data_IF_610351961718
#
_entry.id   IF_610351961718
#
_cell.length_a   1.000
_cell.length_b   1.000
_cell.length_c   1.000
_cell.angle_alpha   90.00
_cell.angle_beta   90.00
_cell.angle_gamma   90.00
#
_symmetry.space_group_name_H-M   'P 1'
#
loop_
_entity.id
_entity.type
_entity.pdbx_description
1 polymer ?
#
# COMPACT_ATOMS: atom_id res chain seq x y z
N UNK A 1 -6.79 -64.69 39.80
CA UNK A 1 -6.52 -63.36 38.75
C UNK A 1 -5.09 -62.83 38.88
N UNK A 2 -4.34 -62.63 37.85
CA UNK A 2 -3.04 -62.70 38.18
C UNK A 2 -3.09 -61.43 36.52
N UNK A 3 -2.10 -60.40 37.07
CA UNK A 3 -1.98 -59.30 36.13
C UNK A 3 -1.08 -59.45 35.28
N UNK A 4 -0.84 -59.55 34.30
CA UNK A 4 0.66 -59.85 33.37
C UNK A 4 0.96 -58.08 32.89
N UNK A 5 2.20 -57.64 33.19
CA UNK A 5 2.88 -56.64 32.99
C UNK A 5 3.58 -57.15 31.83
N UNK A 6 3.25 -56.42 30.48
CA UNK A 6 4.30 -56.23 29.52
C UNK A 6 5.50 -54.58 29.41
N UNK A 7 6.88 -55.35 29.78
CA UNK A 7 7.61 -54.49 30.25
C UNK A 7 8.14 -53.90 28.10
N UNK A 8 8.01 -52.45 27.86
CA UNK A 8 8.75 -52.60 26.62
C UNK A 8 9.92 -52.44 26.62
N UNK A 9 10.58 -52.80 25.96
CA UNK A 9 12.50 -52.55 25.34
C UNK A 9 12.34 -51.59 24.99
N UNK A 10 13.59 -50.30 25.31
CA UNK A 10 13.85 -48.97 25.46
C UNK A 10 14.80 -49.57 24.74
N UNK A 11 15.13 -48.83 23.36
CA UNK A 11 15.51 -48.37 22.09
C UNK A 11 16.74 -47.60 22.57
N UNK A 12 18.02 -47.33 22.32
CA UNK A 12 19.02 -46.47 22.78
C UNK A 12 19.29 -45.72 21.51
N UNK A 13 19.32 -44.37 21.81
CA UNK A 13 19.44 -43.28 21.00
C UNK A 13 20.47 -43.27 19.83
N UNK A 14 20.82 -43.99 18.86
CA UNK A 14 22.21 -43.89 17.48
C UNK A 14 23.01 -42.64 17.92
N UNK A 15 23.73 -43.09 17.86
CA UNK A 15 25.73 -42.36 17.51
C UNK A 15 25.21 -41.23 16.18
N UNK A 16 25.93 -40.05 16.61
CA UNK A 16 25.61 -39.04 14.81
C UNK A 16 26.24 -39.69 14.10
N UNK A 17 25.86 -39.99 13.14
CA UNK A 17 26.22 -40.52 11.75
C UNK A 17 26.96 -38.85 10.74
N UNK A 18 28.24 -39.33 11.00
CA UNK A 18 28.69 -38.05 10.52
C UNK A 18 28.40 -38.62 8.81
N UNK A 19 28.01 -37.20 8.01
CA UNK A 19 27.70 -37.88 6.34
C UNK A 19 28.82 -37.76 5.63
N UNK A 20 28.89 -39.31 4.88
CA UNK A 20 29.66 -39.04 4.10
C UNK A 20 30.18 -37.96 2.74
N UNK A 21 31.26 -37.66 2.56
CA UNK A 21 31.80 -36.64 1.67
C UNK A 21 31.11 -37.37 0.05
N UNK A 22 30.94 -36.88 -0.65
CA UNK A 22 30.13 -37.15 -2.05
C UNK A 22 31.46 -37.02 -2.99
N UNK A 23 31.81 -37.80 -3.71
CA UNK A 23 33.01 -37.73 -5.02
C UNK A 23 32.12 -36.71 -6.18
N UNK A 24 31.41 -36.08 -5.82
CA UNK A 24 30.38 -35.38 -6.82
C UNK A 24 30.72 -34.10 -6.78
N UNK A 25 31.85 -33.16 -5.98
CA UNK A 25 32.02 -31.98 -6.00
C UNK A 25 30.56 -31.12 -5.10
N UNK A 26 29.83 -31.86 -4.56
CA UNK A 26 28.54 -31.36 -3.65
C UNK A 26 28.71 -31.84 -2.70
N UNK A 27 28.89 -31.01 -1.63
CA UNK A 27 28.41 -31.38 -0.20
C UNK A 27 27.14 -32.04 0.19
N UNK A 28 26.80 -32.13 1.75
CA UNK A 28 25.68 -32.78 2.12
C UNK A 28 24.30 -32.52 1.00
N UNK A 29 23.76 -33.49 1.10
CA UNK A 29 22.21 -33.75 0.35
C UNK A 29 21.10 -32.88 1.31
N UNK A 30 20.26 -32.09 0.98
CA UNK A 30 19.45 -31.70 2.10
C UNK A 30 17.89 -31.56 1.03
N UNK A 31 16.78 -31.59 1.66
CA UNK A 31 15.71 -31.74 0.49
C UNK A 31 14.90 -30.00 1.31
N UNK A 32 14.21 -29.37 0.70
CA UNK A 32 13.92 -28.06 0.26
C UNK A 32 12.14 -28.11 0.43
N UNK A 33 11.59 -27.95 1.23
CA UNK A 33 9.58 -27.53 0.97
C UNK A 33 9.62 -26.41 -0.17
N UNK A 34 8.55 -26.24 -1.24
CA UNK A 34 8.19 -24.91 -1.56
C UNK A 34 6.88 -24.97 -1.14
N UNK A 35 6.50 -23.71 -1.39
CA UNK A 35 5.08 -23.23 -0.26
C UNK A 35 3.29 -24.59 -0.54
N UNK A 36 3.98 -24.96 -1.57
CA UNK A 36 2.69 -26.26 -2.42
C UNK A 36 3.14 -27.06 -1.31
N UNK A 37 3.93 -27.48 -0.77
CA UNK A 37 3.86 -28.75 0.15
C UNK A 37 5.27 -29.52 -0.75
N UNK A 38 5.62 -28.95 -2.21
CA UNK A 38 6.67 -30.03 -3.09
C UNK A 38 7.84 -30.55 -2.48
N UNK A 39 8.38 -31.23 -2.10
CA UNK A 39 9.85 -31.50 -2.11
C UNK A 39 10.95 -31.35 -3.18
N UNK A 40 11.74 -30.87 -3.03
CA UNK A 40 12.81 -30.65 -3.68
C UNK A 40 14.37 -31.10 -3.27
N UNK A 41 14.76 -32.02 -3.99
CA UNK A 41 16.69 -32.63 -3.64
C UNK A 41 17.49 -31.51 -3.98
N UNK A 42 18.25 -31.03 -3.13
CA UNK A 42 19.10 -30.21 -3.29
C UNK A 42 20.35 -30.97 -2.82
N UNK A 43 21.67 -29.91 -2.99
CA UNK A 43 23.11 -30.45 -2.41
C UNK A 43 23.78 -28.71 -1.84
N UNK A 44 24.27 -29.06 -0.40
CA UNK A 44 25.01 -27.83 -0.74
C UNK A 44 26.27 -28.05 -1.83
N UNK A 45 26.73 -26.81 -2.00
CA UNK A 45 28.03 -26.38 -2.65
C UNK A 45 28.41 -25.16 -2.03
N UNK A 46 29.29 -24.69 -2.53
CA UNK A 46 30.29 -23.49 -2.30
C UNK A 46 30.65 -22.71 -3.77
N UNK A 47 30.78 -21.41 -4.26
CA UNK A 47 30.70 -20.96 -5.81
C UNK A 47 31.26 -19.67 -5.37
N UNK A 48 32.60 -18.49 -6.01
CA UNK A 48 32.19 -17.61 -6.25
C UNK A 48 31.44 -16.93 -5.91
N UNK A 49 31.76 -15.39 -5.72
CA UNK A 49 30.26 -14.59 -5.98
C UNK A 49 30.22 -14.19 -7.91
N UNK A 50 31.67 -14.36 -8.43
CA UNK A 50 31.34 -14.37 -9.71
C UNK A 50 30.98 -15.38 -11.06
N UNK A 51 30.54 -16.34 -10.42
CA UNK A 51 30.13 -17.61 -10.82
C UNK A 51 28.13 -18.20 -10.56
N UNK A 52 28.13 -17.09 -10.10
CA UNK A 52 26.66 -16.41 -9.60
C UNK A 52 25.89 -15.88 -10.83
N UNK A 53 24.85 -16.38 -11.76
CA UNK A 53 23.91 -15.92 -12.32
C UNK A 53 22.84 -15.45 -11.59
N UNK A 54 22.74 -14.27 -11.42
CA UNK A 54 21.74 -13.30 -10.42
C UNK A 54 20.91 -12.39 -11.33
N UNK A 55 19.71 -12.13 -10.78
CA UNK A 55 18.86 -11.45 -11.64
C UNK A 55 19.09 -10.02 -12.05
N UNK A 56 19.78 -9.71 -11.03
CA UNK A 56 19.94 -8.17 -10.89
C UNK A 56 21.85 -8.11 -10.15
N UNK A 57 22.54 -6.70 -10.79
CA UNK A 57 23.31 -6.34 -9.97
C UNK A 57 23.10 -5.99 -8.77
N UNK A 58 24.16 -5.53 -8.20
CA UNK A 58 23.85 -5.35 -6.38
C UNK A 58 23.44 -3.44 -6.80
N UNK A 59 23.60 -2.69 -7.55
CA UNK A 59 22.95 -1.52 -8.00
C UNK A 59 21.65 -1.37 -8.53
N UNK A 60 21.12 -2.42 -8.60
CA UNK A 60 19.56 -2.79 -9.07
C UNK A 60 19.12 -2.89 -10.86
N UNK A 61 20.37 -2.68 -11.67
CA UNK A 61 20.44 -2.97 -12.89
C UNK A 61 20.50 -4.65 -13.54
N UNK A 62 19.55 -4.62 -14.64
CA UNK A 62 18.92 -6.42 -14.79
C UNK A 62 20.15 -6.66 -15.53
N UNK A 63 20.33 -7.74 -14.85
CA UNK A 63 21.38 -9.12 -15.47
C UNK A 63 21.15 -9.36 -16.95
N UNK A 64 22.08 -8.94 -17.99
CA UNK A 64 21.39 -9.64 -19.60
C UNK A 64 21.47 -11.23 -19.45
N UNK A 65 22.36 -11.63 -18.45
CA UNK A 65 23.03 -12.88 -18.56
C UNK A 65 21.77 -14.02 -17.98
N UNK A 66 20.96 -13.38 -17.03
CA UNK A 66 20.24 -14.14 -16.58
C UNK A 66 18.67 -14.46 -17.37
N UNK A 67 18.06 -15.43 -17.17
CA UNK A 67 16.98 -15.53 -17.83
C UNK A 67 15.55 -14.81 -17.41
N UNK A 68 14.85 -14.12 -17.74
CA UNK A 68 13.97 -13.17 -16.89
C UNK A 68 13.21 -13.88 -16.76
N UNK A 69 12.59 -14.96 -17.44
CA UNK A 69 11.64 -15.72 -17.05
C UNK A 69 11.55 -16.36 -15.72
N UNK A 70 12.74 -16.51 -15.33
CA UNK A 70 13.33 -17.21 -13.99
C UNK A 70 12.91 -16.11 -12.41
N UNK A 71 12.48 -14.91 -12.92
CA UNK A 71 13.12 -13.92 -12.21
C UNK A 71 11.03 -13.52 -11.91
N UNK A 72 9.97 -14.14 -10.74
CA UNK A 72 8.81 -13.94 -10.77
C UNK A 72 8.78 -12.33 -10.19
N UNK A 73 9.93 -11.82 -9.73
CA UNK A 73 9.59 -10.25 -8.82
C UNK A 73 10.23 -9.21 -9.65
N UNK A 74 9.76 -8.01 -9.71
CA UNK A 74 10.40 -6.94 -10.35
C UNK A 74 11.56 -6.35 -9.04
N UNK A 75 12.88 -6.53 -9.25
CA UNK A 75 13.99 -6.49 -8.45
C UNK A 75 14.49 -4.90 -9.10
N UNK A 76 14.02 -4.08 -9.59
CA UNK A 76 14.52 -2.87 -10.65
C UNK A 76 13.77 -1.95 -9.24
N UNK A 77 12.63 -2.14 -8.74
CA UNK A 77 11.99 -1.10 -7.60
C UNK A 77 13.30 -1.20 -6.08
N UNK A 78 12.44 0.06 -5.80
CA UNK A 78 13.55 0.90 -4.81
C UNK A 78 13.49 -0.19 -3.22
N UNK A 79 12.18 -0.99 -3.58
CA UNK A 79 12.12 -1.99 -1.97
C UNK A 79 12.58 -2.66 -1.94
N UNK A 80 12.88 -3.36 -3.64
CA UNK A 80 14.19 -4.64 -3.83
C UNK A 80 15.68 -4.17 -3.32
N UNK A 81 16.28 -2.66 -4.08
CA UNK A 81 17.20 -1.89 -3.47
C UNK A 81 17.31 -1.73 -2.00
N UNK A 82 16.39 -1.89 -1.24
CA UNK A 82 16.34 -1.15 0.54
C UNK A 82 16.90 -2.79 0.80
N UNK A 83 15.85 -3.70 0.54
CA UNK A 83 16.09 -5.04 1.07
C UNK A 83 17.61 -5.49 0.68
N UNK A 84 18.42 -5.37 -0.49
CA UNK A 84 20.00 -5.57 -0.82
C UNK A 84 20.52 -4.89 0.00
N UNK A 85 20.26 -4.11 0.25
CA UNK A 85 21.22 -2.85 0.69
C UNK A 85 20.94 -3.42 2.58
N UNK A 86 19.82 -3.67 3.63
CA UNK A 86 19.71 -4.27 4.68
C UNK A 86 20.44 -5.15 4.76
N UNK A 87 20.41 -6.77 4.02
CA UNK A 87 21.06 -7.65 4.12
C UNK A 87 22.47 -7.23 4.08
N UNK A 88 22.93 -6.36 2.80
CA UNK A 88 24.26 -6.41 2.79
C UNK A 88 24.95 -5.75 4.23
N UNK A 89 23.97 -4.75 5.01
CA UNK A 89 24.67 -3.99 6.08
C UNK A 89 24.76 -4.90 7.09
N UNK A 90 23.73 -5.99 7.27
CA UNK A 90 23.76 -7.09 8.63
C UNK A 90 23.28 -8.17 7.77
N UNK A 91 24.48 -8.62 7.32
CA UNK A 91 24.29 -10.46 7.33
C UNK A 91 24.11 -10.86 8.20
N UNK A 92 23.31 -12.32 8.22
CA UNK A 92 23.12 -13.04 9.15
C UNK A 92 23.20 -14.56 8.66
N UNK A 93 24.52 -14.68 8.81
CA UNK A 93 24.64 -15.69 8.18
C UNK A 93 23.88 -17.43 8.36
N UNK A 94 23.66 -18.17 9.98
CA UNK A 94 22.62 -18.53 10.25
C UNK A 94 21.54 -18.57 9.47
N UNK A 95 21.00 -17.49 9.33
CA UNK A 95 19.37 -17.52 7.79
C UNK A 95 19.91 -17.76 6.72
N UNK A 96 21.06 -17.51 5.99
CA UNK A 96 21.65 -17.86 5.09
C UNK A 96 22.16 -19.17 4.66
N UNK A 97 22.40 -20.02 5.17
CA UNK A 97 22.96 -21.23 4.99
C UNK A 97 21.47 -22.44 5.27
N UNK A 98 21.82 -23.50 6.16
CA UNK A 98 20.68 -24.45 5.71
C UNK A 98 19.23 -23.82 5.88
N UNK A 99 17.89 -24.44 5.58
CA UNK A 99 16.80 -24.19 5.94
C UNK A 99 15.93 -25.58 4.99
N UNK A 100 14.78 -25.80 6.14
CA UNK A 100 13.92 -26.94 5.37
C UNK A 100 12.66 -26.29 4.16
N UNK A 101 12.69 -24.80 4.04
CA UNK A 101 12.08 -24.26 2.87
C UNK A 101 13.00 -23.69 1.74
N UNK A 102 12.17 -23.75 0.43
CA UNK A 102 12.87 -23.48 -0.50
C UNK A 102 13.32 -21.66 -0.62
N UNK A 103 12.13 -21.14 0.24
CA UNK A 103 12.04 -19.34 0.27
C UNK A 103 13.15 -18.78 0.96
N UNK A 104 13.82 -19.85 2.02
CA UNK A 104 14.48 -19.64 2.79
C UNK A 104 15.91 -20.00 2.73
N UNK A 105 17.35 -19.60 4.02
CA UNK A 105 18.58 -20.38 3.78
C UNK A 105 19.73 -19.82 2.78
N UNK A 106 20.19 -21.01 2.26
CA UNK A 106 21.47 -20.56 1.35
C UNK A 106 20.66 -20.33 -0.66
N UNK A 107 20.83 -19.14 -1.06
CA UNK A 107 20.35 -19.53 -2.31
C UNK A 107 20.33 -20.88 -3.17
N UNK A 108 19.33 -20.73 -3.76
CA UNK A 108 19.00 -22.23 -4.34
C UNK A 108 19.42 -22.07 -6.00
N UNK A 109 19.91 -23.00 -6.83
CA UNK A 109 20.85 -22.63 -7.53
C UNK A 109 20.10 -23.79 -8.63
N UNK A 110 20.20 -23.90 -9.88
CA UNK A 110 20.77 -24.99 -11.29
C UNK A 110 21.76 -25.19 -11.40
N UNK A 111 22.34 -26.45 -11.90
CA UNK A 111 23.33 -26.98 -12.34
C UNK A 111 24.34 -25.76 -13.16
N UNK A 112 24.00 -24.80 -13.85
CA UNK A 112 24.38 -23.64 -14.73
C UNK A 112 24.69 -22.33 -13.26
N UNK A 113 24.43 -22.40 -11.98
CA UNK A 113 24.64 -21.05 -11.03
C UNK A 113 23.43 -20.45 -11.26
N UNK A 114 22.44 -20.82 -12.08
CA UNK A 114 21.36 -19.50 -12.39
C UNK A 114 20.62 -19.58 -10.79
N UNK A 115 20.58 -18.57 -10.38
CA UNK A 115 19.78 -18.45 -9.04
C UNK A 115 18.49 -18.96 -8.83
N UNK A 116 17.87 -19.95 -8.65
CA UNK A 116 16.28 -19.65 -9.20
C UNK A 116 15.56 -19.48 -8.16
N UNK A 117 16.39 -19.19 -7.13
CA UNK A 117 15.49 -19.02 -5.29
C UNK A 117 16.42 -18.01 -4.43
N UNK A 118 15.89 -17.10 -3.56
CA UNK A 118 16.93 -16.38 -2.94
C UNK A 118 18.24 -15.06 -3.99
N UNK A 119 17.35 -14.80 -5.07
CA UNK A 119 17.99 -13.29 -6.04
C UNK A 119 18.00 -12.32 -4.57
N UNK A 120 17.49 -11.64 -4.31
CA UNK A 120 17.66 -10.62 -2.90
C UNK A 120 18.93 -11.13 -1.71
N UNK A 121 18.73 -12.00 -1.84
CA UNK A 121 19.68 -12.42 -0.73
C UNK A 121 21.44 -12.82 -1.29
N UNK A 122 21.34 -13.58 -2.57
CA UNK A 122 22.12 -13.81 -3.27
C UNK A 122 22.99 -11.79 -3.70
N UNK A 123 21.97 -10.96 -4.33
CA UNK A 123 23.00 -9.78 -4.31
C UNK A 123 23.40 -9.13 -2.76
N UNK A 124 22.63 -9.36 -1.78
CA UNK A 124 23.01 -8.80 -0.36
C UNK A 124 24.24 -9.45 -0.42
N UNK A 125 24.56 -10.59 -0.58
CA UNK A 125 25.78 -11.47 -0.35
C UNK A 125 26.98 -10.50 -1.25
N UNK A 126 26.88 -10.85 -2.30
CA UNK A 126 27.82 -9.93 -3.42
C UNK A 126 28.06 -8.19 -3.06
N UNK A 127 26.82 -7.50 -2.54
CA UNK A 127 26.88 -6.63 -2.37
C UNK A 127 28.21 -6.05 -0.67
N UNK A 128 27.79 -7.14 -0.19
CA UNK A 128 28.06 -6.95 1.31
C UNK A 128 29.98 -7.65 0.97
N UNK A 129 30.22 -8.43 0.14
CA UNK A 129 31.51 -8.30 -0.29
C UNK A 129 32.45 -7.33 -1.29
N UNK A 130 31.43 -6.72 -1.55
CA UNK A 130 31.70 -5.72 -2.58
C UNK A 130 32.17 -4.48 -1.42
N UNK A 131 31.63 -4.50 0.01
CA UNK A 131 31.33 -3.25 0.44
C UNK A 131 32.37 -3.73 1.60
N UNK A 132 33.39 -4.80 1.35
CA UNK A 132 34.23 -5.44 2.89
C UNK A 132 33.50 -5.26 3.99
N UNK A 133 31.75 -5.64 4.18
CA UNK A 133 30.99 -6.25 5.16
C UNK A 133 30.51 -7.58 5.42
N UNK A 134 31.88 -8.41 4.64
CA UNK A 134 31.40 -10.09 4.93
C UNK A 134 32.38 -11.09 5.53
N UNK A 135 33.06 -10.51 5.96
CA UNK A 135 34.02 -10.80 6.89
C UNK A 135 33.82 -12.36 7.85
N UNK A 136 32.37 -11.81 8.30
CA UNK A 136 31.97 -12.53 9.45
C UNK A 136 31.10 -13.54 8.71
N UNK A 137 30.60 -13.21 7.48
CA UNK A 137 30.02 -14.39 6.63
C UNK A 137 30.84 -15.34 6.48
N UNK A 138 31.63 -15.06 5.77
CA UNK A 138 32.90 -16.26 5.32
C UNK A 138 33.69 -16.99 6.34
N UNK A 139 33.68 -16.24 7.67
CA UNK A 139 34.09 -17.18 8.58
C UNK A 139 33.42 -18.05 9.30
N UNK A 140 32.28 -17.53 9.37
CA UNK A 140 31.02 -18.21 9.54
C UNK A 140 30.73 -19.42 8.47
N UNK A 141 30.74 -19.23 7.25
CA UNK A 141 31.10 -20.75 5.98
C UNK A 141 32.41 -21.53 6.68
N UNK A 142 33.43 -20.69 6.89
CA UNK A 142 34.97 -21.82 7.08
C UNK A 142 34.24 -22.61 8.24
N UNK A 143 33.76 -22.25 9.50
CA UNK A 143 33.62 -23.06 11.26
C UNK A 143 32.79 -23.63 10.92
N UNK A 144 31.60 -23.76 9.38
CA UNK A 144 30.07 -24.85 9.86
C UNK A 144 30.47 -25.10 8.51
N UNK A 145 31.22 -25.37 7.59
CA UNK A 145 31.57 -26.15 6.65
C UNK A 145 31.68 -27.46 6.63
N UNK A 146 31.85 -28.30 7.81
CA UNK A 146 31.74 -29.68 7.69
C UNK A 146 30.19 -30.02 8.25
N UNK A 147 29.46 -29.04 8.38
CA UNK A 147 27.61 -29.52 8.44
C UNK A 147 27.14 -29.27 7.38
N UNK A 148 27.91 -28.57 6.11
CA UNK A 148 27.36 -28.48 5.09
C UNK A 148 27.98 -29.94 4.09
N UNK A 149 29.25 -30.30 4.61
CA UNK A 149 29.84 -31.82 3.92
C UNK A 149 30.90 -30.70 3.07
N UNK A 150 31.28 -29.77 3.22
CA UNK A 150 32.26 -28.91 2.68
C UNK A 150 33.53 -28.87 3.53
N UNK A 151 34.43 -28.21 2.46
CA UNK A 151 35.83 -28.58 2.63
C UNK A 151 36.21 -27.12 3.60
N UNK A 152 36.49 -26.98 4.80
CA UNK A 152 36.71 -25.66 5.18
C UNK A 152 37.97 -24.64 4.46
N UNK A 153 39.19 -25.73 4.11
CA UNK A 153 40.37 -25.00 3.63
C UNK A 153 39.93 -24.34 2.36
N UNK A 154 39.17 -25.08 1.47
CA UNK A 154 38.99 -24.62 0.16
C UNK A 154 38.23 -22.95 0.34
N UNK A 155 37.15 -23.17 1.77
CA UNK A 155 36.42 -21.64 1.14
C UNK A 155 37.15 -20.65 2.03
N UNK A 156 38.66 -21.35 2.69
CA UNK A 156 39.40 -20.22 3.30
C UNK A 156 39.90 -19.43 1.97
N UNK A 157 40.45 -20.40 1.10
CA UNK A 157 41.01 -19.83 0.03
C UNK A 157 40.68 -19.54 -0.91
N UNK A 158 39.24 -19.21 -1.16
CA UNK A 158 38.07 -18.42 -2.16
C UNK A 158 37.99 -16.65 -1.52
N UNK A 159 37.99 -16.06 -2.52
CA UNK A 159 38.22 -14.55 -2.51
C UNK A 159 36.72 -14.17 -1.80
N UNK A 160 35.72 -14.79 -2.53
CA UNK A 160 33.99 -14.35 -1.73
C UNK A 160 33.22 -15.66 -2.50
N UNK A 161 33.71 -16.09 -1.13
CA UNK A 161 32.76 -17.22 -1.09
C UNK A 161 31.66 -17.70 -0.72
N UNK A 162 30.55 -17.90 -1.55
CA UNK A 162 28.75 -17.95 -1.34
C UNK A 162 28.49 -19.59 -1.28
N UNK A 163 27.80 -19.92 -0.23
CA UNK A 163 26.82 -21.39 0.17
C UNK A 163 25.75 -20.91 -0.74
N UNK A 164 25.57 -22.16 -1.70
CA UNK A 164 24.49 -22.40 -2.47
C UNK A 164 23.62 -23.92 -2.15
N UNK A 165 22.68 -24.02 -2.55
CA UNK A 165 21.96 -25.41 -2.74
C UNK A 165 21.39 -25.50 -4.17
N UNK A 166 22.37 -26.44 -4.65
CA UNK A 166 21.96 -26.82 -6.34
C UNK A 166 21.32 -27.89 -6.32
N UNK A 167 19.79 -27.16 -7.09
CA UNK A 167 19.03 -28.39 -7.12
C UNK A 167 19.30 -29.50 -8.01
N UNK A 168 19.04 -30.70 -7.62
CA UNK A 168 19.31 -32.02 -8.05
C UNK A 168 18.18 -32.52 -8.55
N UNK A 169 16.81 -32.42 -8.56
CA UNK A 169 15.46 -33.22 -9.25
C UNK A 169 15.27 -32.06 -10.81
N UNK A 170 14.85 -32.86 -11.35
CA UNK A 170 14.56 -31.73 -13.05
C UNK A 170 12.94 -31.25 -12.59
N UNK A 171 13.08 -30.26 -12.35
CA UNK A 171 11.52 -29.84 -12.18
C UNK A 171 11.35 -28.53 -13.11
N UNK A 172 10.01 -27.86 -13.29
CA UNK A 172 9.93 -26.44 -14.29
C UNK A 172 10.46 -25.70 -13.44
N UNK A 173 11.10 -24.92 -13.84
CA UNK A 173 12.18 -23.91 -13.07
C UNK A 173 11.75 -22.80 -12.47
N UNK A 174 10.87 -21.96 -13.48
CA UNK A 174 9.73 -21.37 -13.59
C UNK A 174 8.83 -21.30 -12.52
N UNK A 175 8.42 -22.12 -12.17
CA UNK A 175 7.09 -22.71 -11.35
C UNK A 175 8.13 -22.94 -10.36
N UNK A 176 9.14 -23.61 -10.19
CA UNK A 176 9.96 -23.54 -8.78
C UNK A 176 10.46 -22.63 -8.23
N UNK A 177 10.96 -21.40 -9.18
CA UNK A 177 10.76 -19.55 -8.62
C UNK A 177 9.87 -19.23 -8.18
N UNK A 178 8.98 -19.85 -8.99
CA UNK A 178 7.78 -18.88 -8.97
C UNK A 178 7.17 -19.40 -7.03
N UNK A 179 7.50 -20.63 -7.20
CA UNK A 179 6.58 -21.20 -5.77
C UNK A 179 7.64 -20.88 -4.28
N UNK A 180 9.12 -20.95 -4.66
CA UNK A 180 9.95 -20.48 -4.01
C UNK A 180 10.11 -19.01 -3.55
N UNK A 181 9.49 -18.18 -3.83
CA UNK A 181 9.48 -16.52 -4.03
C UNK A 181 7.54 -16.42 -4.19
N UNK A 182 7.33 -17.28 -3.39
CA UNK A 182 5.32 -17.06 -2.12
C UNK A 182 5.85 -16.81 -0.88
N UNK A 183 4.98 -15.89 -0.37
CA UNK A 183 4.66 -15.83 0.89
C UNK A 183 3.98 -17.04 1.61
N UNK A 184 4.63 -17.28 2.75
CA UNK A 184 4.43 -18.78 3.33
C UNK A 184 2.87 -18.70 4.39
N UNK A 185 2.44 -17.00 4.48
CA UNK A 185 1.26 -16.92 4.95
C UNK A 185 -0.15 -17.25 4.39
N UNK A 186 0.41 -17.07 2.88
CA UNK A 186 -0.70 -17.57 2.60
C UNK A 186 -1.37 -19.11 2.72
N UNK A 187 -0.54 -20.16 2.98
CA UNK A 187 -1.38 -21.40 3.69
C UNK A 187 -2.29 -21.52 5.04
N UNK A 188 -1.94 -19.78 5.52
CA UNK A 188 -2.82 -19.37 6.88
C UNK A 188 -3.79 -19.54 6.32
N UNK A 189 -3.68 -18.60 5.69
CA UNK A 189 -4.95 -17.85 5.10
C UNK A 189 -6.18 -18.76 4.56
N UNK A 190 -5.80 -19.44 3.62
CA UNK A 190 -6.43 -20.80 2.35
C UNK A 190 -7.23 -21.41 3.81
N UNK A 191 -6.48 -22.14 4.39
CA UNK A 191 -6.65 -23.04 5.53
C UNK A 191 -8.07 -22.41 6.32
N UNK A 192 -7.61 -21.13 6.69
CA UNK A 192 -8.65 -20.68 7.62
C UNK A 192 -10.11 -19.97 6.59
N UNK A 193 -9.67 -19.61 5.40
CA UNK A 193 -10.84 -19.10 4.20
C UNK A 193 -11.71 -20.42 3.81
N UNK A 194 -11.02 -21.61 3.83
CA UNK A 194 -12.07 -22.70 3.44
C UNK A 194 -12.46 -22.66 4.61
N UNK A 195 -12.40 -23.49 5.86
CA UNK A 195 -13.34 -23.12 6.95
C UNK A 195 -14.35 -22.18 7.70
N UNK A 196 -14.18 -20.86 7.23
CA UNK A 196 -14.89 -19.56 7.52
C UNK A 196 -16.16 -20.26 6.35
N UNK A 197 -15.98 -20.36 5.43
CA UNK A 197 -16.91 -20.57 4.45
C UNK A 197 -18.21 -21.45 4.46
N UNK A 198 -18.39 -22.27 5.65
CA UNK A 198 -18.73 -23.12 6.61
C UNK A 198 -20.19 -22.77 6.80
N UNK A 199 -19.85 -21.50 7.49
CA UNK A 199 -21.05 -20.74 8.30
C UNK A 199 -21.50 -19.59 8.25
N UNK A 200 -21.24 -18.83 7.26
CA UNK A 200 -21.77 -17.55 7.37
C UNK A 200 -22.86 -16.47 5.92
N UNK A 201 -24.12 -16.08 6.11
CA UNK A 201 -24.49 -16.08 4.63
C UNK A 201 -23.98 -14.48 4.29
N UNK A 202 -23.98 -14.27 3.15
CA UNK A 202 -23.22 -12.90 2.39
C UNK A 202 -24.11 -11.61 2.58
N UNK A 203 -23.29 -10.51 2.64
CA UNK A 203 -23.94 -9.28 2.13
C UNK A 203 -22.71 -8.93 0.44
N UNK A 204 -24.09 -8.20 -0.32
CA UNK A 204 -22.98 -7.64 -1.73
C UNK A 204 -22.32 -6.25 -1.54
N UNK A 205 -21.50 -6.45 -2.31
CA UNK A 205 -20.77 -4.74 -2.87
C UNK A 205 -19.90 -5.08 -4.35
N UNK A 206 -20.67 -4.25 -5.36
CA UNK A 206 -19.65 -3.59 -6.34
C UNK A 206 -18.53 -4.77 -7.30
N UNK A 207 -17.99 -5.65 -6.77
CA UNK A 207 -16.85 -5.81 -7.99
C UNK A 207 -17.25 -7.83 -7.67
N UNK A 208 -18.58 -7.64 -7.17
CA UNK A 208 -18.44 -9.57 -6.79
C UNK A 208 -19.39 -10.21 -7.84
N UNK A 209 -20.42 -8.72 -8.33
CA UNK A 209 -21.45 -9.27 -8.91
C UNK A 209 -21.59 -9.98 -10.50
N UNK A 210 -19.99 -9.70 -11.09
CA UNK A 210 -19.94 -10.78 -12.72
C UNK A 210 -19.39 -11.85 -13.03
N UNK A 211 -19.10 -12.26 -11.64
CA UNK A 211 -18.32 -13.69 -11.65
C UNK A 211 -19.79 -14.65 -11.98
N UNK A 212 -19.62 -15.53 -12.90
CA UNK A 212 -20.91 -16.22 -13.31
C UNK A 212 -20.36 -18.08 -12.21
N UNK A 213 -19.57 -18.20 -11.75
CA UNK A 213 -19.35 -19.10 -10.81
C UNK A 213 -17.86 -18.72 -9.91
N UNK A 214 -17.64 -19.38 -8.97
CA UNK A 214 -16.59 -19.43 -7.31
C UNK A 214 -15.23 -19.45 -8.40
N UNK A 215 -14.97 -20.23 -9.80
CA UNK A 215 -13.94 -20.68 -10.18
C UNK A 215 -13.78 -19.61 -11.28
N UNK A 216 -14.43 -18.68 -11.58
CA UNK A 216 -14.41 -17.80 -12.48
C UNK A 216 -14.12 -16.47 -11.44
N UNK A 217 -14.82 -16.69 -10.13
CA UNK A 217 -14.58 -15.40 -9.31
C UNK A 217 -12.88 -15.90 -8.59
N UNK A 218 -12.75 -16.79 -8.78
CA UNK A 218 -10.80 -16.90 -7.83
C UNK A 218 -9.76 -16.95 -9.13
N UNK A 219 -10.19 -17.37 -10.19
CA UNK A 219 -9.53 -16.79 -11.86
C UNK A 219 -9.57 -15.52 -11.94
N UNK A 220 -10.41 -14.49 -11.47
CA UNK A 220 -10.96 -13.03 -11.52
C UNK A 220 -9.49 -12.29 -10.53
N UNK A 221 -9.54 -12.88 -9.34
CA UNK A 221 -8.76 -12.88 -8.21
C UNK A 221 -7.62 -13.09 -8.11
N UNK A 222 -7.06 -14.09 -9.15
CA UNK A 222 -5.90 -14.26 -9.70
C UNK A 222 -5.05 -13.76 -10.24
N UNK A 223 -5.77 -13.19 -11.40
CA UNK A 223 -5.56 -12.26 -12.22
C UNK A 223 -5.24 -10.91 -12.11
N UNK A 224 -5.92 -10.48 -10.74
CA UNK A 224 -5.37 -9.02 -10.12
C UNK A 224 -4.04 -9.20 -9.12
N UNK A 225 -3.93 -10.48 -8.51
CA UNK A 225 -3.09 -11.14 -7.83
C UNK A 225 -1.48 -11.40 -8.63
N UNK A 226 -1.13 -12.14 -10.14
CA UNK A 226 -0.46 -12.00 -10.49
C UNK A 226 1.46 -11.18 -10.94
N UNK A 227 0.74 -9.59 -10.38
CA UNK A 227 2.22 -9.07 -10.53
C UNK A 227 2.77 -8.50 -9.33
N UNK A 228 2.30 -9.29 -8.43
CA UNK A 228 2.89 -8.71 -6.58
C UNK A 228 3.22 -9.70 -5.56
N UNK A 229 4.00 -10.11 -5.49
CA UNK A 229 4.86 -11.62 -4.22
C UNK A 229 4.66 -10.59 -3.03
N UNK A 230 3.56 -10.27 -2.55
CA UNK A 230 3.27 -9.91 -1.25
C UNK A 230 1.51 -10.38 -0.03
N UNK A 231 1.89 -10.82 0.92
CA UNK A 231 0.83 -11.45 1.92
C UNK A 231 -0.25 -10.87 1.81
N UNK A 232 -1.49 -10.94 1.69
CA UNK A 232 -2.88 -10.27 1.92
C UNK A 232 -2.86 -10.28 2.95
N UNK A 233 -3.67 -9.00 3.79
CA UNK A 233 -4.01 -8.74 5.01
C UNK A 233 -3.59 -8.37 6.18
N UNK A 234 -2.51 -7.23 6.33
CA UNK A 234 -2.47 -6.85 7.66
C UNK A 234 -2.98 -5.39 7.49
N UNK A 235 -2.20 -4.21 8.45
CA UNK A 235 -2.89 -3.15 8.81
C UNK A 235 -3.68 -2.38 7.75
N UNK A 236 -5.07 -2.54 7.56
CA UNK A 236 -5.63 -2.03 6.94
C UNK A 236 -5.76 -2.14 5.16
N UNK A 237 -5.87 -3.38 5.21
CA UNK A 237 -5.89 -3.98 3.51
C UNK A 237 -4.16 -3.55 2.66
N UNK A 238 -2.83 -3.49 3.50
CA UNK A 238 -1.54 -3.14 3.17
C UNK A 238 -1.07 -4.70 3.02
N UNK A 239 -0.38 -4.64 1.45
CA UNK A 239 0.55 -6.00 1.41
C UNK A 239 1.66 -5.88 2.47
N UNK A 240 2.41 -6.36 3.17
CA UNK A 240 3.61 -6.74 3.22
C UNK A 240 4.29 -7.45 2.71
N UNK A 241 5.64 -6.80 2.62
CA UNK A 241 6.79 -6.80 1.64
C UNK A 241 7.63 -7.93 2.49
N UNK A 242 7.28 -9.27 2.94
CA UNK A 242 8.47 -9.80 3.78
C UNK A 242 9.95 -9.97 3.56
N UNK A 243 10.01 -9.49 2.71
CA UNK A 243 11.91 -9.40 1.93
C UNK A 243 12.43 -7.59 2.79
N UNK A 244 11.36 -7.09 2.24
CA UNK A 244 12.10 -5.56 3.12
C UNK A 244 11.35 -5.18 4.51
N UNK A 245 10.39 -5.36 4.97
CA UNK A 245 9.64 -5.20 6.14
C UNK A 245 8.54 -4.20 5.81
N UNK A 246 8.88 -3.67 4.47
CA UNK A 246 7.88 -2.39 4.21
C UNK A 246 6.50 -2.98 3.96
N UNK A 247 5.24 -2.04 3.89
CA UNK A 247 4.39 -2.17 3.79
C UNK A 247 4.03 -1.84 2.34
N UNK A 248 3.84 -2.18 1.03
CA UNK A 248 3.17 -2.07 -0.14
C UNK A 248 1.55 -1.63 -0.19
N UNK A 249 1.61 -0.36 -0.42
CA UNK A 249 1.00 0.53 -0.45
C UNK A 249 0.62 1.31 -2.02
N UNK A 250 0.59 0.25 -3.07
CA UNK A 250 0.40 0.64 -4.47
C UNK A 250 1.72 1.49 -5.10
N UNK A 251 1.01 3.05 -4.65
CA UNK A 251 1.99 4.05 -5.22
C UNK A 251 3.09 4.26 -3.88
N UNK A 252 3.30 3.73 -2.78
CA UNK A 252 4.25 4.08 -2.12
C UNK A 252 4.33 2.72 -1.38
N UNK A 253 5.59 3.05 -0.61
CA UNK A 253 5.94 2.00 0.35
C UNK A 253 5.87 2.19 1.69
N UNK A 254 5.01 1.68 3.06
CA UNK A 254 5.33 2.36 4.31
C UNK A 254 5.77 1.48 4.95
N UNK A 255 6.32 2.29 6.03
CA UNK A 255 7.68 1.54 7.29
C UNK A 255 7.05 1.78 8.40
N UNK A 256 6.72 0.78 8.62
CA UNK A 256 5.56 0.47 9.89
C UNK A 256 6.31 1.11 11.00
N UNK A 257 7.49 1.17 11.04
CA UNK A 257 8.19 0.79 12.77
C UNK A 257 8.58 2.70 12.58
N UNK A 258 8.23 3.67 11.73
CA UNK A 258 8.47 5.10 11.75
C UNK A 258 6.86 5.60 11.63
N UNK A 259 6.22 4.61 11.18
CA UNK A 259 4.61 5.48 10.87
C UNK A 259 4.64 6.04 9.59
N UNK A 260 5.40 6.02 8.51
CA UNK A 260 5.42 6.70 7.37
C UNK A 260 6.08 6.26 6.12
N UNK A 261 5.65 6.84 4.90
CA UNK A 261 6.36 6.51 3.50
C UNK A 261 7.92 6.77 3.60
N UNK A 262 8.33 5.86 2.78
CA UNK A 262 9.47 6.11 2.66
C UNK A 262 10.39 6.96 1.37
N UNK A 263 8.92 7.57 0.57
CA UNK A 263 9.29 8.01 -0.79
C UNK A 263 8.38 9.24 -0.70
N UNK A 264 8.68 10.32 -1.30
CA UNK A 264 7.44 11.70 -0.77
C UNK A 264 6.16 11.44 -2.13
N UNK A 265 5.19 11.76 -1.80
CA UNK A 265 4.09 11.77 -2.41
C UNK A 265 4.10 12.16 -3.46
N UNK A 266 3.83 11.17 -4.68
CA UNK A 266 3.95 11.01 -6.22
C UNK A 266 2.56 12.12 -6.63
N UNK A 267 1.85 12.66 -5.61
CA UNK A 267 0.98 13.77 -6.16
C UNK A 267 1.30 14.66 -5.28
N UNK A 268 2.88 14.71 -4.86
CA UNK A 268 3.31 16.66 -4.02
C UNK A 268 2.75 17.00 -2.93
N UNK A 269 2.82 18.14 -3.06
CA UNK A 269 2.06 18.89 -1.30
C UNK A 269 0.45 18.37 -1.42
N UNK A 270 -0.41 17.81 -2.34
CA UNK A 270 -1.60 17.90 -2.45
C UNK A 270 -2.55 16.25 -1.43
N UNK A 271 -1.32 15.54 -1.39
CA UNK A 271 -1.27 14.03 0.11
C UNK A 271 -1.29 14.76 0.76
N UNK A 272 0.06 15.78 1.05
CA UNK A 272 -0.11 16.89 2.59
C UNK A 272 0.94 17.55 2.33
N UNK A 273 1.46 18.45 3.79
CA UNK A 273 2.54 18.89 4.34
C UNK A 273 4.01 17.96 4.95
N UNK A 274 4.09 17.23 5.29
CA UNK A 274 4.92 15.95 4.96
C UNK A 274 4.70 15.32 4.01
N UNK A 275 5.48 14.97 2.87
CA UNK A 275 5.36 14.32 1.80
C UNK A 275 5.82 12.38 1.56
N UNK A 276 6.05 12.74 3.24
CA UNK A 276 6.36 10.80 3.96
C UNK A 276 5.35 10.90 4.97
N UNK A 277 4.29 11.74 5.14
CA UNK A 277 2.80 10.84 6.06
C UNK A 277 2.16 9.87 5.54
N UNK A 278 1.78 8.90 6.29
CA UNK A 278 0.85 7.81 6.15
C UNK A 278 -0.74 8.32 6.01
N UNK A 279 -1.41 8.85 7.25
CA UNK A 279 -2.16 9.34 7.48
C UNK A 279 -2.29 9.86 8.59
N UNK A 280 -2.87 11.34 8.80
CA UNK A 280 -2.81 12.18 10.18
C UNK A 280 -3.61 11.46 11.35
N UNK A 281 -4.25 10.15 11.00
CA UNK A 281 -4.47 9.22 12.16
C UNK A 281 -5.00 7.98 11.53
N UNK A 282 -3.87 7.72 12.06
CA UNK A 282 -4.64 5.88 11.65
C UNK A 282 -5.32 5.17 12.25
N UNK A 283 -5.67 5.43 13.36
CA UNK A 283 -6.93 5.02 13.97
C UNK A 283 -8.51 4.93 13.05
N UNK A 284 -8.34 6.01 12.71
CA UNK A 284 -9.78 6.36 11.98
C UNK A 284 -9.31 6.35 10.29
N UNK A 285 -8.44 6.56 9.66
CA UNK A 285 -7.97 6.76 8.54
C UNK A 285 -6.99 5.61 7.99
N UNK A 286 -7.29 4.92 6.49
CA UNK A 286 -6.64 4.31 5.85
C UNK A 286 -6.05 4.68 4.85
N UNK A 287 -5.19 4.77 4.41
CA UNK A 287 -5.05 4.73 2.64
C UNK A 287 -4.68 4.07 1.57
N UNK A 288 -5.75 3.68 1.11
CA UNK A 288 -5.87 2.34 0.09
C UNK A 288 -4.98 1.87 -0.95
N UNK A 289 -4.42 3.30 -1.33
CA UNK A 289 -3.46 3.82 -2.55
C UNK A 289 -2.33 4.56 -2.45
N UNK A 290 -1.90 5.26 -1.39
CA UNK A 290 -0.86 5.67 -1.26
C UNK A 290 -0.46 6.89 -1.82
N UNK A 291 -1.67 7.62 -1.51
CA UNK A 291 -2.17 9.56 -1.96
C UNK A 291 -3.15 9.68 -1.28
N UNK A 292 -3.18 9.44 -0.26
CA UNK A 292 -4.39 9.89 0.61
C UNK A 292 -4.79 11.26 0.91
N UNK A 293 -4.95 12.30 0.79
CA UNK A 293 -5.10 13.29 1.20
C UNK A 293 -5.27 13.82 2.50
N UNK A 294 -4.35 14.17 3.14
CA UNK A 294 -4.53 14.80 4.62
C UNK A 294 -5.94 15.06 5.37
N UNK A 295 -6.95 14.97 5.84
CA UNK A 295 -8.45 14.98 6.11
C UNK A 295 -8.10 16.87 6.86
N UNK A 296 -8.35 17.61 6.29
CA UNK A 296 -8.42 18.84 7.30
C UNK A 296 -9.87 18.31 8.12
N UNK A 297 -9.31 18.41 9.06
CA UNK A 297 -10.38 17.94 10.93
C UNK A 297 -11.09 19.42 9.98
N UNK A 298 -11.30 20.30 9.88
CA UNK A 298 -12.41 21.64 9.52
C UNK A 298 -13.07 21.22 8.45
N UNK A 299 -13.06 20.84 7.71
CA UNK A 299 -13.64 20.52 6.27
C UNK A 299 -13.96 19.06 6.10
N UNK A 300 -15.40 19.36 7.05
CA UNK A 300 -16.15 17.69 7.36
C UNK A 300 -17.68 17.83 6.85
N UNK A 301 -18.22 17.18 6.70
CA UNK A 301 -19.42 16.96 5.81
C UNK A 301 -20.70 18.01 6.47
N UNK A 302 -20.65 18.77 7.69
CA UNK A 302 -21.77 19.82 7.46
C UNK A 302 -21.12 21.01 6.99
N UNK A 303 -19.69 21.54 7.00
CA UNK A 303 -19.47 22.57 6.49
C UNK A 303 -20.16 21.73 4.60
N UNK A 304 -19.22 20.88 4.34
CA UNK A 304 -19.91 20.62 2.80
C UNK A 304 -21.62 20.61 2.34
N UNK A 305 -22.00 20.25 3.32
CA UNK A 305 -23.62 20.47 3.14
C UNK A 305 -24.17 21.50 3.48
N UNK A 306 -23.51 22.95 3.83
CA UNK A 306 -23.99 23.72 4.37
C UNK A 306 -23.57 24.80 2.90
N UNK A 307 -22.21 24.18 2.32
CA UNK A 307 -21.36 24.96 1.23
C UNK A 307 -22.23 24.98 0.25
N UNK A 308 -22.66 22.99 -0.04
CA UNK A 308 -23.46 23.04 -1.02
C UNK A 308 -24.85 22.88 -1.29
N UNK A 309 -25.63 22.35 -0.37
CA UNK A 309 -26.85 22.42 -0.36
C UNK A 309 -27.45 23.83 0.07
N UNK A 310 -26.46 24.06 1.21
CA UNK A 310 -27.19 25.23 2.37
C UNK A 310 -28.19 24.83 3.41
N UNK A 311 -28.30 25.81 4.14
CA UNK A 311 -29.28 25.71 5.16
C UNK A 311 -30.90 25.76 5.05
N UNK A 312 -31.93 25.50 5.32
CA UNK A 312 -33.22 25.72 4.91
C UNK A 312 -34.13 25.99 5.70
N UNK A 313 -34.80 26.87 5.81
CA UNK A 313 -36.05 27.08 6.80
C UNK A 313 -37.36 26.33 6.48
N UNK A 314 -37.80 25.80 6.56
CA UNK A 314 -39.34 25.08 6.07
C UNK A 314 -40.62 25.98 6.67
N UNK A 315 -41.09 25.94 5.16
CA UNK A 315 -42.78 26.60 5.89
C UNK A 315 -43.46 26.47 6.84
N UNK A 316 -43.27 25.15 7.00
CA UNK A 316 -44.07 24.87 8.15
C UNK A 316 -43.41 25.05 9.60
N UNK A 317 -42.30 25.13 9.97
CA UNK A 317 -41.46 25.99 10.58
C UNK A 317 -41.59 27.66 10.88
N UNK A 318 -42.32 28.10 10.41
CA UNK A 318 -41.82 29.65 10.33
C UNK A 318 -43.24 29.90 10.63
N UNK A 319 -43.49 31.41 11.26
CA UNK A 319 -44.25 31.91 12.17
C UNK A 319 -45.46 32.20 10.89
N UNK A 320 -46.73 31.74 10.96
CA UNK A 320 -47.90 32.74 9.54
C UNK A 320 -47.49 33.87 9.52
N UNK A 321 -46.69 35.16 9.98
CA UNK A 321 -46.73 35.74 8.83
C UNK A 321 -45.19 36.08 7.87
N UNK A 322 -44.55 34.83 8.22
CA UNK A 322 -43.28 35.11 7.19
C UNK A 322 -43.66 34.05 5.95
N UNK A 323 -44.41 33.39 6.86
CA UNK A 323 -44.96 31.89 5.70
C UNK A 323 -45.59 32.68 4.17
N UNK A 324 -46.47 33.55 4.70
CA UNK A 324 -47.17 34.78 3.82
C UNK A 324 -45.84 35.11 2.65
N UNK A 325 -44.96 35.22 2.80
CA UNK A 325 -43.83 36.19 1.65
C UNK A 325 -42.88 34.56 1.46
N UNK A 326 -42.97 33.48 1.95
CA UNK A 326 -42.14 32.28 2.01
C UNK A 326 -42.83 31.14 2.01
N UNK A 327 -43.52 30.91 1.11
CA UNK A 327 -44.59 29.48 1.02
C UNK A 327 -43.92 28.33 1.15
N UNK A 328 -43.02 28.31 -0.03
CA UNK A 328 -42.71 27.26 0.11
C UNK A 328 -40.65 26.83 0.80
N UNK A 329 -40.53 27.96 2.11
CA UNK A 329 -39.91 27.51 2.63
C UNK A 329 -38.54 28.64 1.66
N UNK A 330 -37.46 29.48 2.53
CA UNK A 330 -36.42 29.60 1.86
C UNK A 330 -35.00 29.38 2.28
N UNK A 331 -34.12 29.56 1.67
CA UNK A 331 -32.47 29.39 2.04
C UNK A 331 -32.12 30.66 2.65
N UNK A 332 -31.78 29.69 4.16
CA UNK A 332 -30.95 30.79 5.20
C UNK A 332 -30.03 31.04 5.07
N UNK A 333 -28.84 30.50 4.67
CA UNK A 333 -27.46 30.29 4.57
C UNK A 333 -26.77 29.18 3.60
N UNK A 334 -25.40 30.26 3.04
CA UNK A 334 -24.86 28.81 2.25
C UNK A 334 -25.62 28.43 1.17
N UNK A 335 -25.57 27.27 0.31
CA UNK A 335 -26.24 26.64 -0.76
C UNK A 335 -24.87 27.32 -2.11
N UNK A 336 -24.34 27.49 -2.44
CA UNK A 336 -23.09 27.37 -3.38
C UNK A 336 -23.06 26.38 -4.54
N UNK A 337 -23.39 25.43 -3.80
CA UNK A 337 -23.81 23.96 -5.23
C UNK A 337 -24.62 23.78 -5.90
N UNK A 338 -24.20 22.81 -7.03
CA UNK A 338 -25.79 22.39 -7.81
C UNK A 338 -26.73 22.13 -7.01
N UNK A 339 -26.63 21.50 -6.16
CA UNK A 339 -27.75 20.54 -5.14
C UNK A 339 -28.43 21.81 -4.32
N UNK A 340 -28.13 23.13 -4.28
CA UNK A 340 -28.64 24.68 -3.90
C UNK A 340 -29.65 24.67 -4.88
N UNK A 341 -29.51 24.98 -5.91
CA UNK A 341 -30.13 25.52 -6.99
C UNK A 341 -31.43 24.18 -7.45
N UNK A 342 -30.60 22.83 -7.54
CA UNK A 342 -31.73 21.96 -7.66
C UNK A 342 -33.17 21.56 -6.51
N UNK A 343 -32.63 22.31 -5.49
CA UNK A 343 -33.28 21.96 -4.62
C UNK A 343 -34.06 24.18 -4.29
N UNK A 344 -33.72 24.86 -4.91
CA UNK A 344 -34.88 26.08 -5.63
C UNK A 344 -35.50 25.66 -6.81
N UNK A 345 -35.08 24.77 -7.27
CA UNK A 345 -36.18 24.82 -8.45
C UNK A 345 -37.23 23.49 -8.00
N UNK A 346 -36.94 22.50 -6.80
CA UNK A 346 -37.78 21.36 -6.17
C UNK A 346 -39.00 22.57 -5.49
N UNK A 347 -38.25 23.79 -4.86
CA UNK A 347 -39.05 24.41 -4.18
C UNK A 347 -40.10 25.52 -5.04
N UNK A 348 -40.12 25.72 -6.14
CA UNK A 348 -40.25 26.42 -6.90
C UNK A 348 -40.09 27.91 -6.34
N UNK A 349 -39.20 28.05 -6.09
CA UNK A 349 -38.06 29.73 -5.43
C UNK A 349 -36.99 30.11 -6.71
N UNK A 350 -37.39 31.34 -6.98
CA UNK A 350 -37.03 32.12 -8.37
C UNK A 350 -35.94 32.28 -7.63
N UNK A 351 -34.65 31.70 -8.92
CA UNK A 351 -32.87 32.49 -8.27
C UNK A 351 -32.91 32.80 -10.01
N UNK A 352 -31.82 33.68 -10.69
CA UNK A 352 -31.73 34.82 -11.04
C UNK A 352 -29.73 34.09 -11.47
N UNK A 353 -29.28 33.62 -12.57
CA UNK A 353 -27.79 33.82 -12.76
C UNK A 353 -28.00 34.86 -14.00
N UNK A 354 -27.16 35.86 -13.34
CA UNK A 354 -26.85 37.44 -13.66
C UNK A 354 -25.63 37.31 -14.40
N UNK A 355 -24.71 36.11 -14.46
CA UNK A 355 -22.85 35.98 -15.28
C UNK A 355 -22.84 34.74 -14.84
N UNK A 356 -21.93 34.38 -15.66
CA UNK A 356 -21.19 33.05 -15.71
C UNK A 356 -20.00 33.61 -16.55
N UNK A 357 -19.08 33.51 -15.49
CA UNK A 357 -17.53 33.45 -15.40
C UNK A 357 -17.33 32.33 -16.31
N UNK A 358 -15.62 32.69 -17.13
CA UNK A 358 -15.25 31.54 -18.01
C UNK A 358 -14.59 30.51 -17.99
N UNK A 359 -14.64 30.13 -16.30
CA UNK A 359 -14.30 29.30 -15.35
C UNK A 359 -15.48 28.62 -14.93
N UNK A 360 -17.04 28.86 -15.45
CA UNK A 360 -17.57 28.33 -15.16
C UNK A 360 -18.71 28.78 -13.43
N UNK A 361 -17.82 29.67 -12.96
CA UNK A 361 -18.70 30.34 -11.74
C UNK A 361 -19.73 31.43 -12.10
N UNK A 362 -20.68 30.45 -11.11
CA UNK A 362 -21.97 31.62 -11.73
C UNK A 362 -22.09 32.70 -10.90
N UNK A 363 -22.62 33.81 -10.91
CA UNK A 363 -23.14 34.78 -9.69
C UNK A 363 -24.48 35.30 -10.34
N UNK A 364 -25.25 35.58 -9.42
CA UNK A 364 -26.52 36.05 -9.43
C UNK A 364 -27.30 36.61 -8.11
N UNK A 365 -28.31 36.07 -8.10
CA UNK A 365 -29.60 36.54 -6.54
C UNK A 365 -30.53 35.41 -6.90
N UNK A 366 -31.36 35.55 -5.41
CA UNK A 366 -32.20 34.92 -5.20
C UNK A 366 -33.39 35.85 -4.49
N UNK A 367 -34.79 36.10 -5.47
CA UNK A 367 -35.28 37.69 -5.22
C UNK A 367 -35.81 37.31 -3.30
N UNK A 368 -35.97 36.30 -3.27
CA UNK A 368 -37.23 35.60 -2.19
C UNK A 368 -35.99 35.81 -0.96
N UNK A 369 -34.29 35.93 -1.38
CA UNK A 369 -33.83 35.75 0.06
C UNK A 369 -33.50 36.35 1.54
N UNK A 370 -33.72 35.97 2.54
CA UNK A 370 -33.93 36.84 3.87
C UNK A 370 -33.18 38.23 3.77
N UNK A 371 -31.87 37.84 3.55
CA UNK A 371 -30.07 39.11 3.57
C UNK A 371 -31.05 40.01 2.37
N UNK A 372 -31.04 41.19 2.34
CA UNK A 372 -31.49 41.87 1.19
C UNK A 372 -29.89 42.38 0.34
N UNK A 373 -29.31 42.07 0.32
CA UNK A 373 -28.08 41.90 -0.63
C UNK A 373 -27.85 40.93 -1.34
N UNK A 374 -28.58 39.95 -1.24
CA UNK A 374 -28.73 38.40 -2.33
C UNK A 374 -29.99 38.71 -2.76
N UNK A 375 -30.56 39.42 -3.00
CA UNK A 375 -32.43 39.67 -3.55
C UNK A 375 -31.75 40.08 -5.07
N UNK A 376 -30.65 40.60 -5.28
CA UNK A 376 -30.69 41.77 -6.37
C UNK A 376 -29.21 41.74 -7.07
N UNK A 377 -28.38 41.85 -8.32
CA UNK A 377 -27.13 41.80 -8.65
C UNK A 377 -26.70 40.25 -8.30
N UNK A 378 -25.62 40.36 -7.95
CA UNK A 378 -25.16 39.11 -7.94
C UNK A 378 -23.94 38.95 -6.27
N UNK A 379 -25.58 38.93 -5.54
CA UNK A 379 -25.25 38.83 -4.27
C UNK A 379 -25.44 37.45 -3.65
N UNK A 380 -25.46 36.55 -4.76
CA UNK A 380 -25.17 35.40 -4.67
C UNK A 380 -24.28 34.60 -5.45
N UNK A 381 -23.69 33.62 -5.08
CA UNK A 381 -22.54 33.03 -6.21
C UNK A 381 -22.90 31.23 -5.44
N UNK A 382 -22.64 30.83 -7.20
CA UNK A 382 -22.44 29.11 -7.33
C UNK A 382 -21.30 28.59 -8.00
N UNK A 383 -20.68 27.59 -7.84
CA UNK A 383 -19.42 26.77 -8.12
C UNK A 383 -20.13 26.17 -10.03
N UNK A 384 -19.51 25.82 -10.57
CA UNK A 384 -19.33 25.23 -11.74
C UNK A 384 -20.93 24.26 -11.77
N UNK A 385 -21.74 24.43 -12.84
CA UNK A 385 -22.72 23.24 -12.77
C UNK A 385 -22.25 21.95 -12.59
N UNK A 386 -20.49 21.42 -13.04
CA UNK A 386 -20.80 20.20 -12.72
C UNK A 386 -19.74 19.84 -11.76
N UNK A 387 -20.05 20.65 -10.54
CA UNK A 387 -18.98 20.33 -9.38
C UNK A 387 -20.37 19.86 -8.48
N UNK A 388 -19.81 18.41 -8.10
CA UNK A 388 -20.18 17.95 -7.10
C UNK A 388 -19.82 18.49 -5.47
N UNK A 389 -20.56 17.99 -4.62
CA UNK A 389 -20.20 17.89 -3.46
C UNK A 389 -18.66 17.45 -3.18
N UNK A 390 -18.32 16.68 -3.77
CA UNK A 390 -16.53 15.79 -3.54
C UNK A 390 -15.73 16.78 -3.82
N UNK A 391 -16.13 17.45 -5.19
CA UNK A 391 -15.57 18.42 -5.42
C UNK A 391 -15.20 19.80 -4.71
N UNK A 392 -16.20 20.05 -4.16
CA UNK A 392 -15.90 21.53 -3.33
C UNK A 392 -15.86 21.25 -2.54
N UNK A 393 -15.64 19.64 -1.39
CA UNK A 393 -14.62 19.44 -0.51
C UNK A 393 -13.29 19.40 -0.87
N UNK A 394 -13.01 19.26 -1.71
CA UNK A 394 -11.68 18.59 -2.31
C UNK A 394 -11.23 20.32 -2.27
N UNK A 395 -12.02 21.46 -3.04
CA UNK A 395 -11.59 22.08 -3.22
C UNK A 395 -11.10 23.37 -2.23
N UNK A 396 -12.75 23.42 -1.41
CA UNK A 396 -12.34 24.18 0.40
C UNK A 396 -11.12 23.41 1.20
N UNK A 397 -10.48 22.09 1.01
CA UNK A 397 -9.27 21.47 1.97
C UNK A 397 -8.36 21.95 1.13
N UNK A 398 -8.66 22.16 -0.19
CA UNK A 398 -7.00 22.24 -0.97
C UNK A 398 -6.66 23.95 -0.52
N UNK A 399 -7.56 24.78 -0.61
CA UNK A 399 -7.25 26.11 -0.25
C UNK A 399 -6.76 26.70 0.97
N UNK A 400 -7.19 25.71 1.93
CA UNK A 400 -7.24 25.91 3.54
C UNK A 400 -6.27 25.06 4.23
N UNK A 401 -5.84 24.31 3.44
CA UNK A 401 -4.48 23.44 3.94
C UNK A 401 -3.55 24.22 2.86
N UNK A 402 -3.48 25.03 2.48
CA UNK A 402 -2.51 25.37 1.32
C UNK A 402 -1.71 26.28 2.34
N UNK A 403 -0.27 26.40 2.07
CA UNK A 403 0.54 27.20 3.04
C UNK A 403 0.58 28.77 2.61
N UNK A 404 0.39 28.56 0.71
CA UNK A 404 0.38 29.90 0.20
C UNK A 404 -0.60 30.79 0.77
N UNK A 405 -1.37 30.23 0.73
CA UNK A 405 -3.18 31.08 1.00
C UNK A 405 -3.03 31.57 2.86
N UNK A 406 -2.48 33.03 2.88
CA UNK A 406 -2.79 33.40 4.45
C UNK A 406 -3.85 33.39 4.78
N UNK A 407 -3.93 32.59 6.27
CA UNK A 407 -5.29 32.63 6.86
C UNK A 407 -5.31 34.14 7.79
N UNK A 408 -6.46 35.02 7.50
CA UNK A 408 -6.97 36.06 7.68
C UNK A 408 -7.59 36.13 8.94
N UNK A 409 -7.54 36.54 9.89
CA UNK A 409 -8.72 36.55 10.92
C UNK A 409 -9.77 37.49 10.93
N UNK A 410 -10.60 36.93 11.09
CA UNK A 410 -12.04 37.73 10.89
C UNK A 410 -12.67 38.80 12.04
N UNK A 411 -11.62 38.52 13.15
CA UNK A 411 -12.36 38.85 14.86
C UNK A 411 -13.60 37.59 15.37
N UNK A 412 -13.83 37.57 16.31
CA UNK A 412 -14.69 36.77 17.28
C UNK A 412 -13.94 35.35 17.16
N UNK A 413 -12.72 35.02 16.84
CA UNK A 413 -12.45 33.39 16.42
C UNK A 413 -12.79 33.41 15.25
N UNK A 414 -13.19 34.24 14.04
CA UNK A 414 -13.37 33.53 12.66
C UNK A 414 -11.83 33.48 11.63
N UNK A 415 -12.05 33.03 10.76
CA UNK A 415 -11.15 32.54 10.09
C UNK A 415 -11.16 32.38 8.82
N UNK A 416 -10.12 33.42 7.90
CA UNK A 416 -10.66 33.04 6.20
C UNK A 416 -9.26 32.51 5.82
N UNK A 417 -9.85 31.79 4.32
CA UNK A 417 -8.52 31.94 3.62
C UNK A 417 -9.10 31.47 2.70
N UNK A 418 -8.10 32.14 1.54
CA UNK A 418 -9.16 32.49 0.25
C UNK A 418 -7.50 31.89 -1.03
N UNK A 419 -8.02 31.30 -2.31
CA UNK A 419 -7.20 30.62 -3.44
C UNK A 419 -7.87 30.42 -4.04
N UNK A 420 -6.94 29.68 -5.71
CA UNK A 420 -7.29 29.41 -6.56
C UNK A 420 -7.64 27.91 -6.96
N UNK A 421 -8.28 27.01 -6.83
CA UNK A 421 -8.71 26.09 -7.34
C UNK A 421 -9.22 25.56 -9.09
N UNK A 422 -8.62 24.71 -9.61
CA UNK A 422 -8.90 24.70 -10.89
C UNK A 422 -9.70 25.62 -11.74
N UNK A 423 -8.65 26.86 -11.60
CA UNK A 423 -9.05 28.24 -11.70
C UNK A 423 -10.50 28.76 -11.36
N UNK A 424 -10.88 28.31 -10.28
CA UNK A 424 -11.79 28.92 -9.38
C UNK A 424 -11.20 29.39 -8.26
N UNK A 425 -11.85 30.75 -7.74
CA UNK A 425 -10.92 31.74 -6.88
C UNK A 425 -12.24 31.16 -5.89
N UNK A 426 -11.62 30.90 -4.73
CA UNK A 426 -12.56 30.24 -3.19
C UNK A 426 -12.52 30.61 -2.22
N UNK A 427 -13.27 30.85 -1.19
CA UNK A 427 -12.69 31.29 -0.03
C UNK A 427 -13.23 30.04 0.50
N UNK A 428 -12.82 29.91 2.15
CA UNK A 428 -13.56 29.21 3.23
C UNK A 428 -12.99 29.55 3.95
N UNK A 429 -14.44 29.86 5.05
CA UNK A 429 -14.67 30.26 6.34
C UNK A 429 -15.03 29.36 7.29
N UNK A 430 -14.13 29.48 8.34
CA UNK A 430 -14.23 29.22 9.76
C UNK A 430 -14.71 30.04 10.85
N UNK A 431 -15.66 29.87 11.13
CA UNK A 431 -16.34 30.60 12.62
C UNK A 431 -15.46 30.02 13.69
N UNK A 432 -15.84 30.81 14.82
CA UNK A 432 -15.34 30.29 16.68
C UNK A 432 -16.02 29.47 17.14
N UNK A 433 -17.15 28.63 16.47
CA UNK A 433 -18.01 27.44 17.28
C UNK A 433 -17.37 26.30 16.15
N UNK A 434 -16.72 26.11 15.36
CA UNK A 434 -16.22 25.35 14.47
C UNK A 434 -17.41 24.96 13.21
N UNK A 435 -18.14 25.69 13.10
CA UNK A 435 -18.93 25.73 11.76
C UNK A 435 -18.28 26.52 10.91
N UNK A 436 -18.63 26.41 9.50
CA UNK A 436 -17.70 27.05 8.27
C UNK A 436 -19.22 27.01 6.72
N UNK A 437 -17.99 27.76 5.94
CA UNK A 437 -18.28 27.94 4.71
C UNK A 437 -17.71 28.03 3.42
N UNK A 438 -17.83 27.05 2.52
CA UNK A 438 -16.74 27.41 1.42
C UNK A 438 -17.85 27.78 -0.26
N UNK A 439 -17.12 28.71 -0.96
CA UNK A 439 -17.82 29.58 -1.76
C UNK A 439 -17.13 29.69 -2.57
N UNK A 440 -17.63 30.46 -4.11
CA UNK A 440 -16.81 30.99 -5.05
C UNK A 440 -16.95 32.47 -4.69
N UNK A 441 -15.55 33.19 -4.60
CA UNK A 441 -16.13 34.16 -4.83
C UNK A 441 -16.90 35.22 -5.74
N UNK A 442 -17.76 36.00 -5.58
CA UNK A 442 -19.24 36.55 -6.81
C UNK A 442 -18.16 37.90 -7.11
N UNK A 443 -17.43 38.54 -6.95
CA UNK A 443 -16.69 39.35 -7.75
C UNK A 443 -15.13 39.87 -8.07
N UNK A 444 -14.04 38.24 -7.82
CA UNK A 444 -13.17 37.92 -8.02
C UNK A 444 -13.19 36.43 -8.62
N UNK A 445 -12.83 36.50 -9.87
CA UNK A 445 -11.96 35.57 -10.57
C UNK A 445 -11.46 35.39 -11.39
N UNK A 446 -10.22 34.69 -11.53
CA UNK A 446 -9.26 34.44 -12.84
C UNK A 446 -9.31 34.77 -13.91
#
# INVERSE_FOLDING_TARGET
MSITQTTATVQQPSAPVTPAVSNSGYGRVSYVSTVNGEKVKTAFNIVETSDLIISNHPDGRINAAYPQALQPRDRTRLSSQLQVNAIAKSLQPAQLADSALSGEGAPITGRDHIVESGNGRSMGIVKAYANGSADAYKDYLIQNAPEYGLNSALIADMARPVLIRVRLDEVDRAQFARDSNWPDTQNTIDNRVTGLFESAPAPNTGVFSQAKSIDELIRNIRSITEHHSGTLGKFAGQWLDEESGLYYNRFQYYLPETGQYISPDPIGLLGGFNPYSYVHNPANFVDPYGLETCPSAFINADVVRHASKGDWTEASSMKSKDRKDFPNGRLKSGGHGQSAINELDARGIAYNIEHTYPNGVRVGNIPSHPSKGKRTGTGQSWFPEHWSDADIKHAGKTVWDSPNNPKQDLGSGGVMVSGTYNGVFIRVVRDSKGGGSIFPDNAIQP
#
